data_IF_443389523856
#
_entry.id   IF_443389523856
#
_cell.length_a   1.000
_cell.length_b   1.000
_cell.length_c   1.000
_cell.angle_alpha   90.00
_cell.angle_beta   90.00
_cell.angle_gamma   90.00
#
_symmetry.space_group_name_H-M   'P 1'
#
loop_
_entity.id
_entity.type
_entity.pdbx_description
1 polymer ?
#
# COMPACT_ATOMS: atom_id res chain seq x y z
N UNK A 1 14.47 39.06 25.70
CA UNK A 1 14.57 40.19 25.56
C UNK A 1 14.14 40.43 24.06
N UNK A 2 12.37 40.94 24.00
CA UNK A 2 11.88 42.00 24.48
C UNK A 2 11.39 42.66 22.44
N UNK A 3 10.60 43.34 21.74
CA UNK A 3 9.74 43.30 23.16
C UNK A 3 8.66 44.34 21.84
N UNK A 4 7.08 43.55 22.02
CA UNK A 4 5.75 45.05 22.42
C UNK A 4 5.56 46.12 21.52
N UNK A 5 4.26 45.37 21.60
CA UNK A 5 3.36 47.25 21.20
C UNK A 5 3.04 47.34 19.66
N UNK A 6 1.81 47.92 19.17
CA UNK A 6 0.35 47.77 19.97
C UNK A 6 -0.37 48.93 19.22
N UNK A 7 -1.56 48.92 19.31
CA UNK A 7 -2.43 49.92 18.95
C UNK A 7 -3.17 50.59 18.28
N UNK A 8 -4.07 51.09 17.36
CA UNK A 8 -5.61 50.58 18.07
C UNK A 8 -6.48 51.49 16.65
N UNK A 9 -7.53 51.32 16.72
CA UNK A 9 -9.18 51.67 16.54
C UNK A 9 -9.26 52.50 15.45
N UNK A 10 -10.70 52.14 14.57
CA UNK A 10 -11.05 53.04 13.85
C UNK A 10 -12.63 52.15 13.70
N UNK A 11 -13.80 52.66 14.48
CA UNK A 11 -14.85 53.00 14.05
C UNK A 11 -15.96 53.53 13.43
N UNK A 12 -16.34 52.89 12.45
CA UNK A 12 -17.56 53.98 11.76
C UNK A 12 -19.18 53.47 11.24
N UNK A 13 -20.19 53.94 12.06
CA UNK A 13 -21.06 53.60 11.93
C UNK A 13 -21.88 54.94 10.90
N UNK A 14 -22.90 54.63 9.94
CA UNK A 14 -23.81 55.34 9.64
C UNK A 14 -24.67 54.58 8.81
N UNK A 15 -26.04 54.53 9.52
CA UNK A 15 -27.28 55.58 9.67
C UNK A 15 -27.56 55.66 8.18
N UNK A 16 -28.66 55.19 7.73
CA UNK A 16 -29.62 56.01 6.26
C UNK A 16 -30.77 55.88 6.61
N UNK A 17 -31.41 57.09 6.94
CA UNK A 17 -32.73 57.07 7.31
C UNK A 17 -33.85 57.43 6.20
N UNK A 18 -34.92 57.11 6.16
CA UNK A 18 -35.95 56.92 5.52
C UNK A 18 -36.23 58.65 4.87
N UNK A 19 -37.11 58.34 4.10
CA UNK A 19 -37.78 59.85 3.33
C UNK A 19 -39.28 58.87 2.99
N UNK A 20 -40.36 59.77 3.72
CA UNK A 20 -41.52 59.82 3.32
C UNK A 20 -41.99 60.95 2.36
N UNK A 21 -43.28 61.04 1.63
CA UNK A 21 -43.89 62.39 0.83
C UNK A 21 -45.57 61.37 1.43
N UNK A 22 -45.93 62.78 2.03
CA UNK A 22 -47.54 62.54 2.30
C UNK A 22 -48.03 63.40 0.90
N UNK A 23 -49.39 63.06 0.54
CA UNK A 23 -50.15 63.83 -0.15
C UNK A 23 -51.85 63.37 0.33
N UNK A 24 -52.57 64.19 1.33
CA UNK A 24 -53.84 63.94 1.60
C UNK A 24 -54.75 64.50 0.20
N UNK A 25 -56.43 64.25 0.71
CA UNK A 25 -57.07 63.89 1.32
C UNK A 25 -58.67 64.33 0.46
N UNK A 26 -59.71 63.06 0.93
CA UNK A 26 -61.03 62.94 1.33
C UNK A 26 -62.29 63.85 0.32
N UNK A 27 -63.16 63.27 0.84
CA UNK A 27 -64.44 62.38 0.69
C UNK A 27 -66.01 62.37 -0.13
N UNK A 28 -66.64 61.31 0.46
CA UNK A 28 -67.84 61.29 0.46
C UNK A 28 -68.23 59.62 -0.31
N UNK A 29 -69.79 59.48 0.23
CA UNK A 29 -70.25 59.33 0.97
C UNK A 29 -71.80 58.22 0.84
N UNK A 30 -71.84 56.85 1.48
CA UNK A 30 -73.13 56.22 2.48
C UNK A 30 -73.44 55.46 0.48
N UNK A 31 -74.00 54.46 1.70
CA UNK A 31 -75.02 53.27 1.03
C UNK A 31 -74.99 51.75 1.38
N UNK A 32 -75.50 51.85 2.65
CA UNK A 32 -76.02 50.45 3.01
C UNK A 32 -77.03 49.53 2.40
N UNK A 33 -77.06 48.70 1.66
CA UNK A 33 -78.05 48.02 1.10
C UNK A 33 -77.48 46.46 1.35
N UNK A 34 -78.69 46.10 1.99
CA UNK A 34 -79.05 44.46 2.86
C UNK A 34 -77.83 43.21 2.18
N UNK A 35 -77.91 42.97 3.42
CA UNK A 35 -77.77 40.79 3.57
C UNK A 35 -78.01 40.25 1.86
N UNK A 36 -77.14 39.62 1.55
CA UNK A 36 -77.44 38.37 1.09
C UNK A 36 -76.42 37.16 1.91
N UNK A 37 -77.05 36.35 2.36
CA UNK A 37 -76.00 34.85 3.21
C UNK A 37 -75.56 34.10 1.92
N UNK A 38 -74.05 34.45 2.26
CA UNK A 38 -73.45 33.04 1.37
C UNK A 38 -73.19 32.21 2.28
N UNK A 39 -74.22 31.49 3.29
CA UNK A 39 -73.76 30.33 3.85
C UNK A 39 -74.09 28.99 3.02
N UNK A 40 -73.07 28.91 2.14
CA UNK A 40 -72.64 27.48 1.45
C UNK A 40 -71.87 28.02 0.54
N UNK A 41 -70.72 26.96 1.09
CA UNK A 41 -69.81 25.97 -0.01
C UNK A 41 -68.57 25.61 0.47
N UNK A 42 -69.23 24.07 0.59
CA UNK A 42 -68.26 22.99 1.17
C UNK A 42 -67.78 22.63 2.53
N UNK A 43 -67.80 22.37 3.41
CA UNK A 43 -67.02 20.89 3.86
C UNK A 43 -67.11 20.06 2.67
N UNK A 44 -65.67 20.72 1.86
CA UNK A 44 -65.37 19.41 0.82
C UNK A 44 -64.34 19.24 1.06
N UNK A 45 -65.32 17.26 1.80
CA UNK A 45 -63.83 16.67 2.26
C UNK A 45 -62.95 16.19 0.98
N UNK A 46 -62.07 17.18 0.82
CA UNK A 46 -60.74 17.16 -0.14
C UNK A 46 -59.75 16.47 0.92
N UNK A 47 -59.71 15.78 2.10
CA UNK A 47 -58.71 14.99 2.79
C UNK A 47 -58.54 13.68 2.05
N UNK A 48 -59.15 13.55 1.66
CA UNK A 48 -59.30 11.66 0.98
C UNK A 48 -58.36 12.14 -0.29
N UNK A 49 -58.94 12.71 -1.04
CA UNK A 49 -58.01 13.05 -2.35
C UNK A 49 -56.49 13.47 -2.30
N UNK A 50 -56.38 14.52 -1.55
CA UNK A 50 -55.09 14.98 -0.55
C UNK A 50 -54.03 14.37 -0.29
N UNK A 51 -54.65 13.72 1.01
CA UNK A 51 -53.79 12.71 1.42
C UNK A 51 -53.50 11.21 0.77
N UNK A 52 -54.52 11.22 -1.07
CA UNK A 52 -54.02 10.23 -2.06
C UNK A 52 -52.95 10.93 -2.33
N UNK A 53 -52.86 12.14 -2.77
CA UNK A 53 -52.12 12.46 -3.43
C UNK A 53 -50.81 12.97 -2.84
N UNK A 54 -50.76 13.01 -1.95
CA UNK A 54 -49.66 13.53 -0.60
C UNK A 54 -49.14 11.94 -0.78
N UNK A 55 -49.76 10.95 -0.61
CA UNK A 55 -49.33 9.82 -0.34
C UNK A 55 -48.55 8.89 -2.09
N UNK A 56 -49.21 9.71 -2.96
CA UNK A 56 -48.28 8.87 -4.16
C UNK A 56 -47.42 9.85 -4.50
N UNK A 57 -46.93 10.91 -4.27
CA UNK A 57 -46.01 12.28 -3.97
C UNK A 57 -44.82 11.48 -3.11
N UNK A 58 -45.24 10.94 -2.19
CA UNK A 58 -44.30 10.29 -1.19
C UNK A 58 -43.61 9.03 -1.89
N UNK A 59 -44.50 8.13 -2.39
CA UNK A 59 -44.48 6.92 -2.55
C UNK A 59 -43.27 7.25 -4.11
N UNK A 60 -43.62 8.57 -4.58
CA UNK A 60 -42.98 8.38 -6.06
C UNK A 60 -41.28 8.97 -5.53
N UNK A 61 -41.61 10.06 -4.66
CA UNK A 61 -40.38 10.53 -3.95
C UNK A 61 -39.03 9.40 -3.16
N UNK A 62 -39.96 8.88 -2.81
CA UNK A 62 -39.31 7.22 -2.10
C UNK A 62 -38.80 6.41 -3.40
N UNK A 63 -39.48 6.34 -4.56
CA UNK A 63 -39.17 5.14 -5.69
C UNK A 63 -38.58 6.14 -6.07
N UNK A 64 -38.20 7.17 -6.53
CA UNK A 64 -36.55 8.02 -7.47
C UNK A 64 -35.82 8.43 -6.03
N UNK A 65 -35.34 8.08 -4.95
CA UNK A 65 -34.47 8.40 -4.00
C UNK A 65 -33.96 6.43 -4.16
N UNK A 66 -35.00 5.18 -4.21
CA UNK A 66 -34.42 3.97 -4.51
C UNK A 66 -33.94 3.69 -5.46
N UNK A 67 -34.42 4.52 -7.04
CA UNK A 67 -33.33 3.93 -8.15
C UNK A 67 -32.58 4.88 -8.10
N UNK A 68 -32.19 6.11 -7.48
CA UNK A 68 -30.83 6.62 -7.62
C UNK A 68 -29.94 6.08 -6.38
N UNK A 69 -30.24 5.57 -5.48
CA UNK A 69 -29.34 4.58 -4.92
C UNK A 69 -29.37 2.97 -5.34
N UNK A 70 -29.96 2.66 -5.55
CA UNK A 70 -29.76 0.91 -6.32
C UNK A 70 -28.89 1.72 -7.75
N UNK A 71 -28.79 2.71 -8.01
CA UNK A 71 -27.57 2.85 -9.26
C UNK A 71 -26.40 3.27 -8.71
N UNK A 72 -26.12 3.61 -7.50
CA UNK A 72 -24.84 3.76 -7.26
C UNK A 72 -24.24 2.72 -5.98
N UNK A 73 -24.87 1.82 -5.74
CA UNK A 73 -25.16 0.67 -4.46
C UNK A 73 -24.13 0.20 -5.78
N UNK A 74 -24.13 -0.55 -7.15
CA UNK A 74 -23.01 -1.47 -7.38
C UNK A 74 -21.96 -0.83 -8.29
N UNK A 75 -21.66 0.38 -8.04
CA UNK A 75 -20.73 1.02 -8.44
C UNK A 75 -19.72 1.26 -7.08
N UNK A 76 -20.26 1.63 -5.79
CA UNK A 76 -19.53 1.62 -4.49
C UNK A 76 -19.09 -0.23 -4.60
N UNK A 77 -19.81 -0.97 -4.32
CA UNK A 77 -19.10 -2.12 -4.33
C UNK A 77 -18.00 -2.64 -5.13
N UNK A 78 -18.57 -2.35 -6.56
CA UNK A 78 -16.46 -2.29 -7.14
C UNK A 78 -15.53 -1.19 -6.81
N UNK A 79 -15.71 0.22 -6.07
CA UNK A 79 -14.79 0.88 -5.60
C UNK A 79 -14.36 0.69 -4.40
N UNK A 80 -14.89 -0.50 -3.73
CA UNK A 80 -14.04 -0.81 -2.43
C UNK A 80 -13.71 -2.40 -2.61
N UNK A 81 -14.21 -2.94 -3.07
CA UNK A 81 -13.43 -4.07 -3.65
C UNK A 81 -11.58 -3.76 -4.61
N UNK A 82 -11.67 -2.40 -5.65
CA UNK A 82 -10.35 -2.14 -6.12
C UNK A 82 -10.02 -1.62 -4.63
N UNK A 83 -10.62 -0.79 -3.84
CA UNK A 83 -9.91 -0.14 -2.70
C UNK A 83 -8.92 -1.26 -1.77
N UNK A 84 -9.76 -2.07 -1.68
CA UNK A 84 -9.25 -3.30 -0.93
C UNK A 84 -7.76 -4.20 -1.46
N UNK A 85 -7.73 -4.25 -2.39
CA UNK A 85 -7.00 -4.96 -3.36
C UNK A 85 -5.75 -4.29 -3.28
N UNK A 86 -5.65 -2.54 -3.41
CA UNK A 86 -5.05 -1.80 -3.53
C UNK A 86 -4.26 -1.92 -2.54
N UNK A 87 -4.77 -1.44 -1.27
CA UNK A 87 -4.47 -2.15 0.06
C UNK A 87 -3.40 -3.38 0.27
N UNK A 88 -3.98 -4.57 0.43
CA UNK A 88 -3.74 -5.59 0.10
C UNK A 88 -2.49 -5.79 -0.76
N UNK A 89 -2.34 -5.13 -1.74
CA UNK A 89 -1.12 -4.96 -2.70
C UNK A 89 -0.17 -4.23 -2.72
N UNK A 90 -0.24 -2.83 -1.11
CA UNK A 90 0.61 -2.32 -0.61
C UNK A 90 1.25 -2.88 0.24
N UNK A 91 0.83 -3.15 1.22
CA UNK A 91 1.17 -4.27 2.34
C UNK A 91 2.01 -5.28 1.93
N UNK A 92 1.65 -6.35 0.69
CA UNK A 92 2.36 -7.03 0.15
C UNK A 92 3.64 -6.93 -0.43
N UNK A 93 3.87 -5.23 -1.28
CA UNK A 93 4.56 -5.15 -1.54
C UNK A 93 6.25 -4.22 -0.27
N UNK A 94 5.27 -3.87 0.51
CA UNK A 94 6.04 -3.15 1.59
C UNK A 94 6.75 -4.55 2.48
N UNK A 95 6.02 -5.68 2.78
CA UNK A 95 6.34 -6.96 3.40
C UNK A 95 7.47 -7.32 2.67
N UNK A 96 7.43 -7.68 1.27
CA UNK A 96 8.57 -8.34 0.24
C UNK A 96 10.06 -7.21 0.28
N UNK A 97 9.94 -5.78 0.46
CA UNK A 97 11.02 -5.18 0.34
C UNK A 97 11.48 -5.18 1.73
N UNK A 98 10.55 -4.94 2.59
CA UNK A 98 11.50 -5.45 4.19
C UNK A 98 12.17 -6.92 4.49
N UNK A 99 11.31 -7.74 3.59
CA UNK A 99 12.02 -9.36 3.80
C UNK A 99 13.43 -9.34 3.21
N UNK A 100 13.73 -8.58 1.95
CA UNK A 100 14.58 -8.50 0.67
C UNK A 100 15.62 -7.69 1.75
N UNK A 101 15.69 -6.52 2.55
CA UNK A 101 16.57 -5.58 2.58
C UNK A 101 17.17 -6.09 4.10
N UNK A 102 16.19 -7.57 4.53
CA UNK A 102 16.84 -7.90 5.81
C UNK A 102 17.97 -9.22 5.50
N UNK A 103 18.08 -9.35 4.19
CA UNK A 103 19.08 -10.37 3.93
C UNK A 103 20.15 -10.39 4.57
N UNK A 104 20.91 -11.24 5.02
CA UNK A 104 21.95 -11.60 6.02
C UNK A 104 22.73 -12.47 4.93
N UNK A 105 24.12 -12.18 5.27
CA UNK A 105 25.42 -13.30 4.69
C UNK A 105 25.67 -14.30 5.69
N UNK A 106 25.12 -15.30 5.41
CA UNK A 106 25.23 -16.45 6.01
C UNK A 106 25.68 -17.56 5.43
N UNK A 107 26.78 -18.56 5.76
CA UNK A 107 27.45 -19.24 4.62
C UNK A 107 26.47 -20.84 5.13
N UNK A 108 26.51 -21.67 4.34
CA UNK A 108 26.18 -23.00 4.41
C UNK A 108 26.24 -23.52 5.60
N UNK A 109 27.66 -23.43 6.14
CA UNK A 109 28.62 -24.17 6.98
C UNK A 109 29.36 -23.58 7.48
N UNK A 110 30.38 -23.97 8.05
CA UNK A 110 31.65 -23.60 8.04
C UNK A 110 33.18 -23.59 7.26
N UNK A 111 32.86 -24.73 6.28
CA UNK A 111 33.57 -24.92 5.36
C UNK A 111 33.16 -24.18 3.84
N UNK A 112 31.84 -23.71 3.96
CA UNK A 112 31.59 -23.43 2.28
C UNK A 112 31.25 -21.53 2.99
N UNK A 113 32.28 -21.12 1.55
CA UNK A 113 32.10 -19.25 2.08
C UNK A 113 31.35 -18.73 1.30
N UNK A 114 30.32 -19.16 0.29
CA UNK A 114 29.48 -18.54 -0.62
C UNK A 114 28.73 -17.96 0.50
N UNK A 115 27.44 -17.08 0.63
CA UNK A 115 26.46 -16.65 1.25
C UNK A 115 25.50 -17.79 0.62
N UNK A 116 24.66 -18.11 1.15
CA UNK A 116 23.41 -18.48 1.29
C UNK A 116 22.07 -17.82 0.89
N UNK A 117 22.48 -17.81 -0.68
CA UNK A 117 21.21 -16.60 -1.27
C UNK A 117 21.44 -17.31 -2.43
N UNK A 118 20.03 -16.69 -3.61
CA UNK A 118 19.60 -18.00 -4.70
C UNK A 118 18.31 -16.99 -5.24
N UNK A 119 18.88 -16.55 -6.75
CA UNK A 119 17.25 -15.84 -6.77
C UNK A 119 17.69 -16.05 -8.45
N UNK A 120 16.00 -16.42 -9.14
CA UNK A 120 15.96 -16.36 -10.41
C UNK A 120 14.62 -15.29 -10.80
N UNK A 121 13.68 -15.04 -12.01
CA UNK A 121 13.11 -14.13 -12.11
C UNK A 121 11.73 -14.20 -11.49
N UNK A 122 11.25 -15.64 -10.62
CA UNK A 122 10.46 -15.63 -10.24
C UNK A 122 10.69 -15.91 -9.01
N UNK A 123 11.77 -15.73 -8.37
CA UNK A 123 11.87 -16.04 -6.61
C UNK A 123 12.72 -16.00 -6.31
N UNK A 124 13.21 -15.83 -5.03
CA UNK A 124 14.55 -15.55 -4.36
C UNK A 124 14.23 -16.15 -2.89
N UNK A 125 15.44 -17.05 -2.68
CA UNK A 125 15.73 -17.52 -0.94
C UNK A 125 16.59 -16.93 -0.48
N UNK A 126 17.06 -16.61 0.60
CA UNK A 126 18.22 -15.89 1.23
C UNK A 126 17.73 -16.40 2.91
N UNK A 127 18.79 -16.04 3.51
CA UNK A 127 18.78 -16.14 5.10
C UNK A 127 18.55 -14.58 5.28
N UNK A 128 17.82 -14.72 6.70
CA UNK A 128 17.60 -13.38 8.06
C UNK A 128 17.55 -14.10 8.83
N UNK A 129 17.75 -12.80 10.11
CA UNK A 129 17.15 -12.88 11.36
C UNK A 129 15.58 -13.02 11.40
N UNK A 130 15.03 -14.24 11.97
CA UNK A 130 13.68 -14.18 12.25
C UNK A 130 12.66 -13.09 13.40
N UNK A 131 11.91 -12.52 12.79
CA UNK A 131 11.08 -11.48 13.36
C UNK A 131 9.81 -11.37 13.22
N UNK A 132 9.41 -11.74 14.34
CA UNK A 132 7.52 -11.72 14.69
C UNK A 132 7.63 -12.01 15.96
N UNK A 133 6.09 -11.73 16.56
CA UNK A 133 5.26 -11.36 18.11
C UNK A 133 5.68 -12.59 18.36
N UNK A 134 5.44 -14.01 17.83
CA UNK A 134 6.16 -15.64 18.27
C UNK A 134 6.86 -16.28 17.44
N UNK A 135 8.00 -15.48 16.90
CA UNK A 135 9.05 -16.31 16.29
C UNK A 135 10.14 -16.71 16.99
N UNK A 136 10.33 -17.80 17.21
CA UNK A 136 11.95 -18.43 17.93
C UNK A 136 12.84 -17.27 17.24
N UNK A 137 13.69 -16.65 18.38
CA UNK A 137 14.89 -16.20 18.23
C UNK A 137 15.73 -16.92 17.40
N UNK A 138 16.81 -16.18 16.31
CA UNK A 138 17.25 -17.36 15.26
C UNK A 138 17.21 -16.65 13.67
N UNK A 139 18.23 -17.25 12.91
CA UNK A 139 18.04 -17.36 11.35
C UNK A 139 17.04 -18.12 11.02
N UNK A 140 16.24 -17.87 10.06
CA UNK A 140 15.18 -18.82 9.09
C UNK A 140 15.97 -18.21 7.62
N UNK A 141 15.16 -19.20 6.90
CA UNK A 141 15.45 -19.40 5.19
C UNK A 141 14.22 -18.80 4.65
N UNK A 142 14.08 -17.94 4.07
CA UNK A 142 12.80 -17.27 3.63
C UNK A 142 12.74 -17.70 1.82
N UNK A 143 11.54 -17.55 1.47
CA UNK A 143 11.52 -18.26 0.06
C UNK A 143 10.63 -17.18 -0.24
N UNK A 144 10.40 -16.17 -1.22
CA UNK A 144 9.44 -15.80 -1.73
C UNK A 144 9.09 -16.48 -3.62
N UNK A 145 8.37 -17.07 -3.82
CA UNK A 145 8.45 -17.34 -4.98
C UNK A 145 6.86 -17.13 -5.40
N UNK A 146 7.12 -17.01 -7.04
CA UNK A 146 5.62 -17.13 -8.03
C UNK A 146 5.25 -19.21 -7.66
N UNK A 147 3.58 -19.00 -7.18
CA UNK A 147 3.14 -19.95 -6.83
C UNK A 147 1.93 -20.00 -7.78
N UNK A 148 1.23 -21.00 -8.19
CA UNK A 148 0.19 -21.23 -8.20
C UNK A 148 -1.21 -22.30 -7.48
N UNK A 149 -2.18 -21.68 -7.60
CA UNK A 149 -3.13 -21.96 -6.45
C UNK A 149 -4.93 -21.80 -7.08
N UNK A 150 -5.42 -22.18 -6.53
CA UNK A 150 -7.04 -22.41 -7.16
C UNK A 150 -7.56 -20.95 -7.75
N UNK A 151 -7.02 -19.90 -7.07
CA UNK A 151 -7.73 -18.57 -7.09
C UNK A 151 -6.32 -17.84 -8.33
N UNK A 152 -5.78 -18.72 -9.15
CA UNK A 152 -4.52 -18.06 -10.04
C UNK A 152 -2.86 -17.79 -9.52
N UNK A 153 -2.41 -17.34 -10.16
CA UNK A 153 -1.28 -17.06 -9.81
C UNK A 153 -0.84 -16.48 -8.58
N UNK A 154 0.05 -16.47 -7.38
CA UNK A 154 0.73 -15.59 -6.87
C UNK A 154 1.85 -15.14 -5.96
N UNK A 155 2.35 -14.51 -6.06
CA UNK A 155 3.31 -14.24 -5.39
C UNK A 155 3.46 -14.55 -3.60
N UNK A 156 4.54 -16.19 -3.23
CA UNK A 156 4.01 -16.50 -2.14
C UNK A 156 5.98 -16.08 -1.26
N UNK A 157 5.25 -15.90 0.23
CA UNK A 157 6.51 -15.90 1.19
C UNK A 157 6.05 -17.27 1.77
N UNK A 158 7.23 -17.74 1.66
CA UNK A 158 7.23 -19.11 3.04
C UNK A 158 8.31 -19.28 3.66
N UNK A 159 8.48 -19.83 5.00
CA UNK A 159 10.08 -19.85 5.92
C UNK A 159 10.05 -21.10 6.50
N UNK A 160 11.30 -21.64 6.55
CA UNK A 160 11.29 -22.17 7.98
C UNK A 160 12.86 -22.06 8.75
N UNK A 161 13.25 -22.85 9.96
CA UNK A 161 14.13 -22.46 10.89
C UNK A 161 15.10 -22.99 9.73
N UNK A 162 16.64 -21.97 9.81
CA UNK A 162 17.92 -21.89 9.36
C UNK A 162 18.52 -23.15 10.19
N UNK A 163 19.09 -24.51 9.59
CA UNK A 163 20.00 -24.97 10.41
C UNK A 163 20.93 -24.96 9.23
N UNK A 164 22.69 -25.20 10.30
CA UNK A 164 23.77 -25.55 8.84
C UNK A 164 23.57 -27.11 7.81
N UNK A 165 23.70 -26.23 6.87
CA UNK A 165 23.31 -27.28 6.00
C UNK A 165 24.75 -27.89 5.57
N UNK A 166 24.35 -29.73 5.54
CA UNK A 166 25.22 -30.38 5.15
C UNK A 166 26.38 -30.10 3.60
N UNK A 167 27.31 -30.85 3.57
CA UNK A 167 28.52 -30.22 2.68
C UNK A 167 27.84 -30.74 1.37
N UNK A 168 27.97 -29.62 0.63
CA UNK A 168 27.01 -29.76 -0.75
C UNK A 168 25.72 -29.76 -0.79
N UNK A 169 24.84 -29.22 -0.03
CA UNK A 169 23.60 -29.41 0.15
C UNK A 169 23.32 -27.71 -0.55
N UNK A 170 22.28 -27.47 -1.20
CA UNK A 170 21.79 -26.11 -2.04
C UNK A 170 20.68 -25.87 -0.96
N UNK A 171 20.44 -24.39 -1.40
CA UNK A 171 19.16 -23.95 -0.80
C UNK A 171 17.77 -23.90 -1.52
N UNK A 172 17.90 -24.48 -2.49
CA UNK A 172 16.64 -25.16 -3.46
C UNK A 172 16.86 -26.44 -3.15
N UNK A 173 17.25 -27.30 -2.13
CA UNK A 173 17.06 -28.63 -2.20
C UNK A 173 16.23 -28.53 -0.48
N UNK A 174 16.18 -27.23 0.11
CA UNK A 174 15.61 -26.97 1.26
C UNK A 174 13.88 -27.45 1.01
N UNK A 175 13.74 -28.41 1.80
CA UNK A 175 12.09 -28.57 1.79
C UNK A 175 11.51 -27.96 3.30
N UNK A 176 10.32 -27.90 3.23
CA UNK A 176 9.30 -27.88 4.56
C UNK A 176 9.14 -26.33 5.20
N UNK A 177 9.60 -26.23 4.23
CA UNK A 177 8.55 -24.26 4.23
C UNK A 177 7.37 -24.03 4.40
N UNK A 178 7.23 -23.44 5.77
CA UNK A 178 5.79 -23.25 6.80
C UNK A 178 5.65 -21.87 6.51
N UNK A 179 4.20 -21.60 7.03
CA UNK A 179 3.64 -20.49 7.15
C UNK A 179 3.53 -19.47 5.55
N UNK A 180 2.48 -19.64 4.97
CA UNK A 180 2.52 -19.47 3.29
C UNK A 180 1.80 -18.18 3.93
N UNK A 181 2.51 -16.54 3.08
CA UNK A 181 1.91 -15.94 3.32
C UNK A 181 1.86 -15.48 1.35
N UNK A 182 0.60 -15.04 0.91
CA UNK A 182 -0.12 -14.17 -0.09
C UNK A 182 0.73 -12.95 0.43
N UNK A 183 1.66 -12.40 -0.85
CA UNK A 183 1.87 -11.06 -1.32
C UNK A 183 1.48 -9.96 -2.02
N UNK A 184 1.61 -10.71 -3.66
CA UNK A 184 1.01 -10.27 -4.61
C UNK A 184 0.31 -11.38 -5.16
N UNK A 185 -1.04 -11.00 -6.10
CA UNK A 185 -1.84 -11.79 -6.62
C UNK A 185 -2.38 -11.05 -7.77
N UNK A 186 -2.82 -12.17 -8.84
CA UNK A 186 -3.03 -11.80 -9.79
C UNK A 186 -4.12 -10.39 -9.76
N UNK A 187 -4.44 -9.59 -10.53
CA UNK A 187 -3.62 -9.45 -11.71
C UNK A 187 -1.73 -9.63 -11.95
N UNK A 188 -1.56 -8.99 -10.75
CA UNK A 188 -0.41 -8.55 -10.46
C UNK A 188 0.77 -9.46 -10.49
N UNK A 189 1.68 -9.70 -11.06
CA UNK A 189 2.90 -10.38 -11.05
C UNK A 189 4.53 -9.69 -10.35
N UNK A 190 4.94 -10.16 -9.93
CA UNK A 190 6.52 -10.04 -9.79
C UNK A 190 7.56 -10.50 -10.75
N UNK A 191 8.26 -9.81 -10.76
CA UNK A 191 9.78 -10.63 -11.66
C UNK A 191 10.90 -9.76 -11.07
N UNK A 192 11.75 -10.54 -10.57
CA UNK A 192 13.00 -10.09 -10.09
C UNK A 192 14.23 -9.85 -11.12
N UNK A 193 15.12 -9.34 -10.98
CA UNK A 193 16.22 -8.86 -11.31
C UNK A 193 17.33 -8.54 -9.94
N UNK A 194 19.17 -8.47 -10.24
CA UNK A 194 19.51 -8.63 -8.88
C UNK A 194 21.08 -7.73 -10.35
N UNK A 195 21.56 -7.01 -9.39
CA UNK A 195 22.95 -6.36 -9.82
C UNK A 195 24.12 -6.32 -8.81
N UNK A 196 25.12 -6.60 -8.82
CA UNK A 196 26.16 -6.48 -8.37
C UNK A 196 27.04 -5.85 -7.92
N UNK A 197 28.14 -5.60 -7.67
CA UNK A 197 28.73 -4.51 -7.06
C UNK A 197 29.33 -3.44 -8.99
N UNK A 198 29.20 -4.62 -10.04
CA UNK A 198 29.73 -3.44 -11.16
C UNK A 198 28.07 -2.92 -11.57
N UNK A 199 26.98 -2.88 -10.88
CA UNK A 199 25.87 -2.18 -11.34
C UNK A 199 25.22 -3.14 -12.45
N UNK A 200 25.39 -4.06 -13.20
CA UNK A 200 24.82 -4.57 -14.13
C UNK A 200 23.78 -5.47 -14.09
N UNK A 201 22.57 -5.54 -14.27
CA UNK A 201 21.66 -6.43 -13.96
C UNK A 201 21.29 -7.33 -14.61
N UNK A 202 20.91 -8.65 -14.11
CA UNK A 202 20.84 -9.88 -15.06
C UNK A 202 19.48 -10.88 -13.84
N UNK A 203 19.19 -11.46 -15.04
CA UNK A 203 17.99 -12.07 -13.97
C UNK A 203 18.09 -13.10 -13.28
N UNK A 204 18.70 -13.93 -12.82
CA UNK A 204 19.44 -14.68 -11.83
C UNK A 204 20.89 -14.18 -11.10
N UNK A 205 20.59 -14.91 -10.07
CA UNK A 205 21.84 -14.74 -8.91
C UNK A 205 21.58 -16.23 -8.31
N UNK A 206 22.90 -16.78 -8.98
CA UNK A 206 23.34 -18.25 -8.50
C UNK A 206 24.40 -18.83 -8.23
N UNK A 207 25.17 -19.07 -7.32
CA UNK A 207 26.64 -19.89 -6.94
C UNK A 207 27.30 -18.55 -6.28
N UNK A 208 26.85 -17.62 -6.71
CA UNK A 208 27.85 -15.89 -6.37
C UNK A 208 28.83 -16.41 -5.29
N UNK A 209 29.88 -15.43 -5.13
CA UNK A 209 30.58 -15.82 -4.08
C UNK A 209 30.32 -14.17 -2.82
N UNK A 210 29.32 -13.37 -3.45
CA UNK A 210 28.86 -12.41 -2.57
C UNK A 210 26.93 -11.95 -2.49
N UNK A 211 26.49 -11.48 -1.80
CA UNK A 211 25.39 -11.19 -2.11
C UNK A 211 25.13 -10.13 -2.97
N UNK A 212 23.96 -9.86 -3.69
CA UNK A 212 23.58 -9.07 -4.91
C UNK A 212 23.53 -7.56 -4.02
N UNK A 213 23.69 -6.64 -4.45
CA UNK A 213 23.92 -4.69 -4.20
C UNK A 213 22.56 -4.20 -3.93
N UNK A 214 21.98 -4.77 -4.83
CA UNK A 214 20.66 -4.23 -5.24
C UNK A 214 19.68 -5.27 -6.14
N UNK A 215 18.31 -5.26 -5.63
CA UNK A 215 17.20 -6.32 -6.10
C UNK A 215 16.54 -5.01 -6.41
N UNK A 216 16.19 -5.18 -7.49
CA UNK A 216 15.22 -4.56 -8.71
C UNK A 216 13.61 -5.90 -8.75
N UNK A 217 12.83 -5.52 -7.57
CA UNK A 217 11.47 -6.24 -8.15
C UNK A 217 10.16 -5.27 -8.53
N UNK A 218 10.17 -5.77 -10.44
CA UNK A 218 9.19 -4.94 -11.27
C UNK A 218 7.75 -5.76 -11.03
N UNK A 219 6.70 -5.09 -11.08
CA UNK A 219 5.10 -5.32 -11.23
C UNK A 219 5.01 -5.19 -12.17
N UNK A 220 3.94 -5.93 -13.04
CA UNK A 220 3.69 -6.16 -14.33
C UNK A 220 2.12 -6.84 -13.82
N UNK A 221 1.09 -6.17 -15.02
CA UNK A 221 -0.31 -6.52 -14.83
C UNK A 221 -0.32 -7.83 -16.34
N UNK A 222 -0.66 -8.63 -15.47
CA UNK A 222 -0.37 -10.19 -16.35
C UNK A 222 -1.51 -9.72 -17.43
N UNK A 223 -2.44 -9.41 -17.30
CA UNK A 223 -3.61 -9.51 -18.21
C UNK A 223 -3.30 -8.44 -19.41
N UNK A 224 -2.35 -7.11 -19.19
CA UNK A 224 -1.94 -6.00 -20.02
C UNK A 224 -0.36 -5.87 -20.50
N UNK A 225 0.06 -6.94 -19.63
CA UNK A 225 1.44 -6.65 -19.68
C UNK A 225 2.25 -5.51 -19.38
N UNK A 226 1.68 -4.43 -18.86
CA UNK A 226 2.04 -3.44 -19.02
C UNK A 226 2.75 -3.63 -17.23
N UNK A 227 4.43 -3.01 -17.14
CA UNK A 227 4.42 -2.27 -15.97
C UNK A 227 4.15 -1.87 -15.48
N UNK A 228 3.34 -1.91 -14.37
CA UNK A 228 3.25 -0.79 -13.35
C UNK A 228 4.20 0.37 -12.99
N UNK A 229 3.87 1.34 -12.79
CA UNK A 229 5.06 2.57 -12.52
C UNK A 229 5.80 2.23 -10.74
N UNK A 230 5.23 1.06 -10.26
CA UNK A 230 5.47 0.84 -9.08
C UNK A 230 6.74 -0.03 -9.13
N UNK A 231 7.93 0.09 -10.09
CA UNK A 231 9.24 -0.64 -9.55
C UNK A 231 9.64 -0.43 -8.35
N UNK A 232 10.09 -0.92 -7.71
CA UNK A 232 10.56 -0.88 -6.52
C UNK A 232 12.06 -1.59 -6.78
N UNK A 233 13.48 -1.02 -6.24
CA UNK A 233 14.85 -1.12 -6.25
C UNK A 233 15.14 -0.94 -4.83
N UNK A 234 15.05 -2.48 -3.71
CA UNK A 234 15.61 -2.53 -2.74
C UNK A 234 17.08 -2.22 -2.67
N UNK A 235 17.98 -1.89 -1.60
CA UNK A 235 19.82 -1.81 -1.24
C UNK A 235 19.28 -3.12 -0.46
N UNK A 236 19.79 -4.06 -0.68
CA UNK A 236 20.20 -4.71 0.41
C UNK A 236 20.86 -4.38 1.52
N UNK A 237 20.44 -4.28 2.87
CA UNK A 237 21.21 -4.09 3.73
C UNK A 237 22.74 -5.12 4.40
N UNK A 238 23.25 -4.88 2.98
CA UNK A 238 24.66 -6.12 3.46
C UNK A 238 25.32 -5.90 4.73
N UNK A 239 24.80 -7.00 6.05
CA UNK A 239 25.75 -7.47 6.99
C UNK A 239 26.96 -8.33 6.40
N UNK A 240 28.15 -7.22 6.32
CA UNK A 240 29.33 -7.69 6.01
C UNK A 240 29.93 -9.04 6.87
N UNK A 241 30.36 -10.19 5.89
CA UNK A 241 30.65 -10.99 6.29
C UNK A 241 31.17 -11.56 7.80
N UNK A 242 31.24 -12.40 8.38
CA UNK A 242 31.28 -12.33 9.79
C UNK A 242 33.39 -12.15 10.02
N UNK A 243 34.07 -12.26 8.69
CA UNK A 243 35.26 -12.28 8.44
C UNK A 243 36.20 -10.80 9.07
N UNK A 244 34.86 -9.76 8.32
CA UNK A 244 34.87 -8.87 8.34
C UNK A 244 35.33 -7.98 10.14
N UNK A 245 34.65 -9.12 10.45
CA UNK A 245 35.23 -7.80 12.20
C UNK A 245 35.98 -8.04 12.52
N UNK A 246 37.46 -8.54 11.68
CA UNK A 246 39.00 -8.95 11.90
C UNK A 246 39.55 -7.85 10.85
N UNK A 247 38.97 -7.47 10.14
CA UNK A 247 39.32 -6.16 8.82
C UNK A 247 40.18 -5.28 9.35
N UNK A 248 40.91 -5.03 9.11
CA UNK A 248 41.79 -3.70 9.93
C UNK A 248 40.69 -2.13 9.40
N UNK A 249 40.19 -2.62 7.72
CA UNK A 249 39.58 -1.12 6.79
C UNK A 249 38.19 -1.97 6.49
N UNK A 250 37.74 -0.80 6.94
CA UNK A 250 35.89 -1.39 6.44
C UNK A 250 35.79 -1.75 4.92
N UNK A 251 36.64 -0.53 4.21
CA UNK A 251 36.67 -0.43 2.82
C UNK A 251 36.78 -1.91 1.99
N UNK A 252 38.11 -2.37 2.66
CA UNK A 252 38.60 -3.46 1.96
C UNK A 252 37.55 -5.44 2.23
N UNK A 253 36.15 -4.77 3.05
CA UNK A 253 35.12 -5.84 3.18
C UNK A 253 34.17 -5.68 2.93
N UNK A 254 33.95 -4.46 2.52
CA UNK A 254 32.66 -4.00 1.87
C UNK A 254 32.72 -4.28 -0.01
N UNK A 255 34.05 -3.69 -0.18
CA UNK A 255 34.55 -3.62 -1.68
C UNK A 255 35.91 -4.08 -1.96
N UNK A 256 36.17 -5.19 -1.78
CA UNK A 256 37.22 -5.63 -2.32
C UNK A 256 37.95 -5.29 -3.70
N UNK A 257 39.21 -5.11 -3.73
CA UNK A 257 39.43 -4.29 -5.13
C UNK A 257 39.34 -5.61 -6.09
N UNK A 258 38.73 -5.21 -7.57
CA UNK A 258 38.63 -6.28 -8.22
C UNK A 258 39.85 -7.90 -8.68
N UNK A 259 41.13 -7.58 -7.93
CA UNK A 259 42.44 -8.01 -8.60
C UNK A 259 43.34 -8.36 -7.28
N UNK A 260 42.40 -8.29 -5.80
CA UNK A 260 42.91 -8.92 -4.63
C UNK A 260 42.79 -10.76 -4.87
N UNK A 261 44.34 -11.07 -5.51
CA UNK A 261 44.89 -12.84 -5.51
C UNK A 261 44.85 -12.86 -3.88
N UNK A 262 44.23 -14.23 -4.02
CA UNK A 262 44.58 -15.20 -2.42
C UNK A 262 45.96 -15.19 -2.13
N UNK A 263 46.09 -13.89 -0.89
CA UNK A 263 47.53 -14.11 -0.18
C UNK A 263 47.80 -15.74 0.47
N UNK A 264 48.25 -16.83 -0.40
CA UNK A 264 48.87 -17.50 0.05
C UNK A 264 49.44 -17.18 1.37
N UNK A 265 49.29 -17.74 2.33
CA UNK A 265 49.93 -17.45 3.95
C UNK A 265 50.90 -18.95 4.17
N UNK A 266 52.37 -18.68 3.19
CA UNK A 266 53.15 -19.43 3.36
C UNK A 266 53.76 -19.18 4.50
N UNK A 267 54.07 -20.14 5.64
CA UNK A 267 55.47 -20.11 6.63
C UNK A 267 54.68 -21.03 7.63
N UNK A 268 55.09 -22.15 7.69
CA UNK A 268 56.37 -22.91 7.50
C UNK A 268 57.64 -22.46 8.61
N UNK A 269 57.56 -23.16 9.59
CA UNK A 269 58.94 -22.87 10.74
C UNK A 269 59.46 -21.71 11.39
N UNK A 270 59.15 -22.15 12.87
CA UNK A 270 59.72 -22.48 13.49
C UNK A 270 59.59 -22.25 14.68
#
# INVERSE_FOLDING_TARGET
>A
MGAADGIDHGANAARNKVQYHHRAARPKAIGMSKRRYWHSDGEAGFTLFEMLVALILMVGILAALATVTAQWLPNWNRGFVHVQRTELFGQGLERLVADLSAAEFVTANGKTKQPLFEGDEFGVRFVRTAVGPNTRPGLEVVRISTMSDDRGVALVRARTPFVPLPVNAKLRDLANFSGPVVLIRAPYRAIFSYAGADHVWQNSWHDADRLPVAIRVSIRDAATQRTLAVSTATVLRMNAPAECARARAVKDCIYPPVNASPAVSSNLDK
#
